data_IF_494749641909
#
_entry.id   IF_494749641909
#
_cell.length_a   1.000
_cell.length_b   1.000
_cell.length_c   1.000
_cell.angle_alpha   90.00
_cell.angle_beta   90.00
_cell.angle_gamma   90.00
#
_symmetry.space_group_name_H-M   'P 1'
#
loop_
_entity.id
_entity.type
_entity.pdbx_description
1 polymer ?
#
# COMPACT_ATOMS: atom_id res chain seq x y z
N UNK A 1 18.86 -7.28 3.29
CA UNK A 1 17.79 -7.02 2.51
C UNK A 1 16.77 -6.96 3.80
N UNK A 2 15.74 -5.66 3.87
CA UNK A 2 14.90 -5.87 4.64
C UNK A 2 13.45 -6.67 4.29
N UNK A 3 13.02 -7.57 5.92
CA UNK A 3 12.53 -9.01 5.57
C UNK A 3 10.92 -8.30 4.81
N UNK A 4 11.01 -6.76 5.20
CA UNK A 4 9.81 -6.37 5.16
C UNK A 4 9.56 -5.21 3.66
N UNK A 5 9.03 -4.46 2.94
CA UNK A 5 9.40 -4.20 2.21
C UNK A 5 7.86 -3.27 1.59
N UNK A 6 7.72 -2.38 1.86
CA UNK A 6 6.57 -1.48 1.07
C UNK A 6 6.84 -0.89 -0.48
N UNK A 7 6.21 -1.16 -1.21
CA UNK A 7 6.31 -0.20 -2.33
C UNK A 7 5.02 0.14 -2.97
N UNK A 8 5.89 1.21 -3.49
CA UNK A 8 4.89 2.40 -3.83
C UNK A 8 4.50 2.61 -5.28
N UNK A 9 3.41 1.86 -5.62
CA UNK A 9 2.84 2.04 -6.81
C UNK A 9 2.12 2.88 -7.59
N UNK A 10 2.77 3.76 -9.16
CA UNK A 10 2.54 4.77 -9.99
C UNK A 10 0.95 4.62 -10.27
N UNK A 11 0.19 5.06 -9.99
CA UNK A 11 -1.40 5.80 -9.71
C UNK A 11 -2.11 4.47 -9.33
N UNK A 12 -1.69 3.68 -8.33
CA UNK A 12 -1.62 2.64 -7.59
C UNK A 12 -2.10 2.33 -5.98
N UNK A 13 -1.95 1.17 -5.53
CA UNK A 13 -1.56 0.94 -4.11
C UNK A 13 -0.49 1.00 -3.75
N UNK A 14 -0.33 0.89 -2.07
CA UNK A 14 0.68 0.59 -1.97
C UNK A 14 0.69 -0.92 -1.55
N UNK A 15 1.82 -1.25 -2.11
CA UNK A 15 1.91 -3.26 -1.94
C UNK A 15 3.37 -3.35 -1.08
N UNK A 16 2.29 -4.12 -0.09
CA UNK A 16 3.03 -4.43 0.94
C UNK A 16 3.80 -5.93 1.07
N UNK A 17 5.14 -6.05 1.33
CA UNK A 17 5.85 -7.77 1.42
C UNK A 17 6.20 -8.07 2.45
N UNK A 18 5.94 -8.94 2.88
CA UNK A 18 6.82 -9.46 4.05
C UNK A 18 6.07 -9.67 5.46
N UNK A 19 6.49 -10.10 6.33
CA UNK A 19 5.93 -10.86 7.74
C UNK A 19 5.37 -9.45 8.26
N UNK A 20 4.03 -8.64 8.59
CA UNK A 20 3.51 -7.52 9.25
C UNK A 20 2.54 -7.75 10.02
N UNK A 21 2.44 -6.64 10.74
CA UNK A 21 1.09 -6.65 11.09
C UNK A 21 0.29 -4.97 11.13
N UNK A 22 -1.13 -5.54 10.59
CA UNK A 22 -1.77 -4.60 10.43
C UNK A 22 -2.66 -4.05 11.50
N UNK A 23 -2.58 -3.10 11.59
CA UNK A 23 -3.28 -2.83 13.24
C UNK A 23 -4.55 -1.26 12.60
N UNK A 24 -5.62 -1.33 13.10
CA UNK A 24 -6.26 0.28 13.53
C UNK A 24 -5.59 0.90 14.11
N UNK A 25 -6.80 1.90 14.24
CA UNK A 25 -6.41 3.42 15.31
C UNK A 25 -6.71 2.72 16.87
N UNK A 26 -7.70 1.10 16.71
CA UNK A 26 -7.66 1.18 17.90
C UNK A 26 -6.92 0.29 18.64
N UNK A 27 -6.07 -0.56 18.07
CA UNK A 27 -5.17 -1.78 17.80
C UNK A 27 -5.94 -2.98 17.49
N UNK A 28 -6.81 -3.52 16.62
CA UNK A 28 -7.58 -4.40 16.27
C UNK A 28 -6.59 -4.96 15.23
N UNK A 29 -6.45 -6.18 15.39
CA UNK A 29 -5.43 -6.59 13.94
C UNK A 29 -6.67 -7.02 12.42
N UNK A 30 -5.86 -6.98 11.38
CA UNK A 30 -6.32 -7.43 10.50
C UNK A 30 -6.01 -8.82 9.59
N UNK A 31 -6.77 -9.61 9.82
CA UNK A 31 -6.74 -10.38 8.44
C UNK A 31 -5.46 -10.77 7.30
N UNK A 32 -4.30 -10.05 7.31
CA UNK A 32 -3.52 -9.91 5.91
C UNK A 32 -2.33 -11.43 5.54
N UNK A 33 -2.13 -11.51 4.55
CA UNK A 33 -1.30 -12.46 3.96
C UNK A 33 0.27 -11.68 3.81
N UNK A 34 1.13 -12.48 3.58
CA UNK A 34 2.93 -12.37 3.56
C UNK A 34 2.88 -11.23 2.77
N UNK A 35 1.58 -10.89 1.50
CA UNK A 35 1.82 -9.74 0.38
C UNK A 35 0.29 -9.31 0.10
N UNK A 36 0.13 -8.17 0.36
CA UNK A 36 -1.06 -7.13 0.06
C UNK A 36 -0.76 -5.97 -0.25
N UNK A 37 -2.08 -5.23 -0.85
CA UNK A 37 -2.15 -4.24 -1.54
C UNK A 37 -3.08 -3.02 -0.45
N UNK A 38 -2.52 -2.09 -0.07
CA UNK A 38 -3.00 -1.18 0.49
C UNK A 38 -3.76 0.53 0.03
N UNK A 39 -5.23 0.31 0.11
CA UNK A 39 -5.54 1.52 -0.80
C UNK A 39 -4.71 2.82 -0.15
N UNK A 40 -4.33 3.44 -1.55
CA UNK A 40 -3.69 5.13 -1.70
C UNK A 40 -4.79 6.27 -2.42
N UNK A 41 -5.60 5.60 -3.00
CA UNK A 41 -6.65 6.65 -3.97
C UNK A 41 -7.45 7.08 -2.75
N UNK A 42 -8.39 6.31 -1.38
CA UNK A 42 -9.19 6.69 -0.94
C UNK A 42 -10.68 5.95 -2.10
N UNK A 43 -10.77 5.83 -2.57
CA UNK A 43 -11.87 5.07 -4.08
C UNK A 43 -12.42 3.60 -3.27
N UNK A 44 -11.75 2.84 -2.57
CA UNK A 44 -11.55 1.24 -2.58
C UNK A 44 -12.78 1.14 -2.16
N UNK A 45 -13.67 0.36 -2.12
CA UNK A 45 -15.04 -0.37 -1.54
C UNK A 45 -14.48 -1.40 -0.54
N UNK A 46 -13.41 -1.30 -0.34
CA UNK A 46 -13.12 -2.55 0.51
C UNK A 46 -11.48 -1.97 1.45
N UNK A 47 -11.64 -0.29 1.76
CA UNK A 47 -10.56 0.18 2.44
C UNK A 47 -10.74 -0.60 4.16
N UNK A 48 -9.16 -1.23 4.55
CA UNK A 48 -7.81 -0.44 4.00
C UNK A 48 -7.64 -1.21 3.06
N UNK A 49 -7.91 -2.28 1.87
CA UNK A 49 -7.26 -2.82 1.10
C UNK A 49 -7.78 -2.01 -0.49
N UNK A 50 -6.77 -2.53 -1.36
CA UNK A 50 -7.33 -1.59 -2.72
C UNK A 50 -8.10 -2.91 -3.53
N UNK A 51 -9.15 -2.45 -4.18
CA UNK A 51 -9.67 -3.40 -4.96
C UNK A 51 -10.17 -2.88 -6.28
N UNK A 52 -9.28 -2.22 -6.57
CA UNK A 52 -8.71 -1.75 -7.91
C UNK A 52 -9.56 -0.78 -8.90
N UNK A 53 -10.61 0.15 -7.82
CA UNK A 53 -10.50 1.47 -8.42
C UNK A 53 -10.07 2.40 -8.86
N UNK A 54 -8.78 2.56 -8.03
CA UNK A 54 -7.83 3.68 -8.43
C UNK A 54 -7.48 3.53 -10.44
N UNK A 55 -7.87 2.43 -10.98
CA UNK A 55 -7.48 2.53 -12.37
C UNK A 55 -8.30 3.62 -13.07
N UNK A 56 -7.26 4.92 -13.73
CA UNK A 56 -8.06 5.59 -14.91
C UNK A 56 -9.20 6.65 -13.83
N UNK A 57 -8.67 6.46 -12.62
CA UNK A 57 -9.25 7.90 -12.03
C UNK A 57 -8.12 8.46 -10.37
N UNK A 58 -6.86 7.67 -10.47
CA UNK A 58 -5.95 7.99 -9.54
C UNK A 58 -4.31 8.11 -10.14
N UNK A 59 -4.49 9.75 -9.73
CA UNK A 59 -3.01 9.82 -10.67
C UNK A 59 -1.87 10.92 -9.18
N UNK A 60 -0.75 9.70 -8.75
CA UNK A 60 0.05 9.93 -8.00
C UNK A 60 1.36 9.07 -8.59
N UNK A 61 2.45 9.72 -8.69
CA UNK A 61 3.83 9.70 -9.23
C UNK A 61 4.55 9.89 -8.50
N UNK A 62 5.08 9.22 -7.21
CA UNK A 62 5.94 9.49 -5.89
C UNK A 62 7.07 9.00 -6.19
N UNK A 63 8.30 9.61 -5.94
CA UNK A 63 9.61 9.16 -6.46
C UNK A 63 10.63 9.47 -5.14
N UNK A 64 11.12 8.15 -4.18
CA UNK A 64 12.16 8.70 -3.43
C UNK A 64 13.02 9.86 -4.47
N UNK A 65 13.50 10.91 -3.47
CA UNK A 65 14.60 11.16 -4.07
C UNK A 65 16.14 10.25 -4.30
N UNK A 66 16.48 10.46 -5.78
CA UNK A 66 17.52 10.07 -6.05
C UNK A 66 18.67 10.76 -5.02
N UNK A 67 19.47 9.81 -3.95
CA UNK A 67 20.95 10.54 -3.55
C UNK A 67 20.95 10.79 -5.32
N UNK A 68 21.89 12.14 -4.95
CA UNK A 68 22.65 12.23 -6.04
C UNK A 68 24.32 11.86 -5.58
N UNK A 69 24.91 10.98 -6.27
CA UNK A 69 26.46 10.97 -5.91
C UNK A 69 27.29 12.46 -5.71
#
# INVERSE_FOLDING_TARGET
MSDVQIKVLDNGPLRVTGTVELVDAEGNTYPQKAAFSLCRCGMSSKLPYCDGTHKGKFESVVRAPKESE
#
